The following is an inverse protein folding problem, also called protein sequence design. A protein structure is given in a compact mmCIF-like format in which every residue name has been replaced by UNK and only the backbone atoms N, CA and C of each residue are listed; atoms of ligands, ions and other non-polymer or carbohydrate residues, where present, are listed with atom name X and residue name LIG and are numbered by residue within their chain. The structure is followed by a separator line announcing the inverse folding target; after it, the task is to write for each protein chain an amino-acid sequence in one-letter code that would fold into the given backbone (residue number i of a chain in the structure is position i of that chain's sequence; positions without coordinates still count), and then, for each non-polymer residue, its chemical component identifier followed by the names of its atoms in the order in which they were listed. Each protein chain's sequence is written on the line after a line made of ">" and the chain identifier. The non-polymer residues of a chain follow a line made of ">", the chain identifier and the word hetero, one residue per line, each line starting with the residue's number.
data_IF_613038314869
#
_entry.id   IF_613038314869
#
_cell.length_a   1.000
_cell.length_b   1.000
_cell.length_c   1.000
_cell.angle_alpha   90.00
_cell.angle_beta   90.00
_cell.angle_gamma   90.00
#
_symmetry.space_group_name_H-M   'P 1'
#
loop_
_entity.id
_entity.type
_entity.pdbx_description
1 polymer ?
#
# COMPACT_ATOMS: atom_id res chain seq x y z
N UNK A 1 8.33 -3.13 9.97
CA UNK A 1 9.15 -4.54 9.60
C UNK A 1 10.01 -4.61 8.50
N UNK A 2 11.07 -5.21 8.44
CA UNK A 2 11.69 -5.23 6.70
C UNK A 2 12.09 -4.05 5.92
N UNK A 3 11.75 -2.86 6.13
CA UNK A 3 12.06 -1.71 5.51
C UNK A 3 12.70 -0.38 6.26
N UNK A 4 13.80 0.14 5.36
CA UNK A 4 14.46 1.51 6.02
C UNK A 4 15.44 0.90 7.06
N UNK A 5 16.26 1.98 7.92
CA UNK A 5 17.16 2.34 8.61
C UNK A 5 16.66 0.95 9.63
N UNK A 6 15.87 1.03 10.69
CA UNK A 6 15.64 -0.21 11.37
C UNK A 6 15.12 -1.68 11.31
N UNK A 7 15.52 -1.99 9.79
CA UNK A 7 15.21 -3.24 9.58
C UNK A 7 16.42 -4.07 10.06
N UNK A 8 15.84 -5.22 10.94
CA UNK A 8 17.36 -6.28 11.28
C UNK A 8 17.33 -6.98 9.78
N UNK A 9 16.92 -7.39 8.74
CA UNK A 9 16.85 -8.12 7.87
C UNK A 9 16.21 -7.13 6.73
N UNK A 10 16.71 -6.52 5.59
CA UNK A 10 16.23 -5.51 4.88
C UNK A 10 14.83 -7.03 3.71
N UNK A 11 13.61 -6.59 3.52
CA UNK A 11 12.89 -7.40 2.65
C UNK A 11 12.37 -8.18 3.37
N UNK A 12 12.86 -8.76 4.94
CA UNK A 12 12.22 -9.34 5.21
C UNK A 12 11.05 -9.27 6.22
N UNK A 13 9.97 -10.23 6.41
CA UNK A 13 8.68 -10.12 7.18
C UNK A 13 8.47 -12.02 7.98
N UNK A 14 8.92 -11.76 9.58
CA UNK A 14 8.60 -12.91 10.11
C UNK A 14 7.08 -13.60 10.00
N UNK A 15 6.54 -12.56 10.72
CA UNK A 15 5.35 -12.87 10.94
C UNK A 15 4.28 -11.23 10.78
N UNK A 16 2.90 -11.26 10.01
CA UNK A 16 2.47 -10.16 10.08
C UNK A 16 2.16 -9.47 11.45
N UNK A 17 1.96 -10.08 12.23
CA UNK A 17 1.64 -9.84 13.83
C UNK A 17 3.25 -8.46 13.85
N UNK A 18 4.05 -8.23 13.62
CA UNK A 18 4.91 -7.28 13.61
C UNK A 18 5.09 -6.46 12.79
N UNK A 19 3.96 -6.27 11.95
CA UNK A 19 3.36 -5.22 11.12
C UNK A 19 1.82 -4.64 11.94
N UNK A 20 1.60 -5.73 12.66
CA UNK A 20 0.13 -5.50 13.43
C UNK A 20 0.51 -4.45 14.44
N UNK A 21 1.55 -4.77 15.51
CA UNK A 21 2.18 -4.13 16.49
C UNK A 21 2.90 -3.03 16.21
N UNK A 22 3.60 -2.92 15.14
CA UNK A 22 4.08 -1.91 14.43
C UNK A 22 3.09 -0.70 13.99
N UNK A 23 1.74 -0.80 13.61
CA UNK A 23 0.44 -0.03 13.12
C UNK A 23 -0.02 0.26 14.37
N UNK A 24 -0.11 -0.73 15.83
CA UNK A 24 -1.06 -0.62 16.74
C UNK A 24 0.05 0.46 17.54
N UNK A 25 0.91 0.66 17.81
CA UNK A 25 1.84 1.19 18.38
C UNK A 25 2.32 2.60 18.20
N UNK A 26 2.09 2.91 16.60
CA UNK A 26 2.07 4.03 16.10
C UNK A 26 0.80 4.72 16.06
N UNK A 27 -0.33 4.22 16.11
CA UNK A 27 -1.76 4.45 16.18
C UNK A 27 -1.75 4.93 17.67
N UNK A 28 -1.10 4.38 18.51
CA UNK A 28 -1.57 5.03 19.98
C UNK A 28 -0.87 6.23 20.50
N UNK A 29 0.12 6.28 19.32
CA UNK A 29 0.51 7.99 20.03
C UNK A 29 -0.25 9.22 19.55
N UNK A 30 -1.12 8.94 18.67
CA UNK A 30 -1.80 9.64 18.20
C UNK A 30 -3.62 9.36 18.67
N UNK A 31 -3.32 8.70 19.99
CA UNK A 31 -5.38 8.16 19.99
C UNK A 31 -6.07 9.32 20.84
N UNK A 32 -5.42 10.29 21.34
CA UNK A 32 -5.70 12.00 22.11
C UNK A 32 -5.63 12.32 20.93
N UNK A 33 -5.43 12.40 19.86
CA UNK A 33 -5.89 14.06 18.60
C UNK A 33 -7.35 13.78 18.55
N UNK A 34 -7.97 14.97 18.01
CA UNK A 34 -9.72 15.01 18.20
C UNK A 34 -9.84 14.50 16.46
N UNK A 35 -8.94 14.47 15.36
CA UNK A 35 -8.94 13.32 14.16
C UNK A 35 -8.01 12.59 13.90
N UNK A 36 -7.81 11.46 13.95
CA UNK A 36 -6.53 10.87 13.25
C UNK A 36 -7.16 10.52 11.58
N UNK A 37 -6.19 10.70 10.95
CA UNK A 37 -5.85 10.26 9.10
C UNK A 37 -5.03 9.41 9.38
N UNK A 38 -5.20 8.30 8.37
CA UNK A 38 -4.49 7.32 7.90
C UNK A 38 -4.22 6.80 6.43
N UNK A 39 -2.56 7.28 6.36
CA UNK A 39 -2.44 7.33 4.70
C UNK A 39 -1.58 6.33 4.30
N UNK A 40 -1.62 5.21 3.36
CA UNK A 40 -0.94 4.09 2.69
C UNK A 40 -1.19 4.22 1.51
N UNK A 41 0.35 4.34 1.10
CA UNK A 41 0.51 4.26 -0.58
C UNK A 41 0.80 2.60 -0.42
N UNK A 42 0.45 1.86 -2.03
CA UNK A 42 1.00 1.10 -2.37
C UNK A 42 1.07 -0.30 -1.33
N UNK A 43 1.88 -1.06 -0.89
CA UNK A 43 1.79 -1.82 0.57
C UNK A 43 1.73 -1.22 1.49
N UNK A 44 2.19 -0.05 1.65
CA UNK A 44 1.57 0.65 2.95
C UNK A 44 0.20 0.74 3.02
N UNK A 45 -0.66 0.62 1.46
CA UNK A 45 -1.79 0.74 1.64
C UNK A 45 -2.73 -0.02 2.07
N UNK A 46 -2.28 -1.45 1.69
CA UNK A 46 -2.69 -2.92 2.03
C UNK A 46 -2.21 -2.76 3.41
N UNK A 47 -1.59 -2.79 3.97
CA UNK A 47 -1.47 -2.20 5.84
C UNK A 47 -2.58 -1.75 6.30
N UNK A 48 -2.65 -0.32 5.91
CA UNK A 48 -3.58 0.27 6.33
C UNK A 48 -5.08 -0.39 6.08
N UNK A 49 -5.35 -1.00 5.13
CA UNK A 49 -6.56 -1.68 5.24
C UNK A 49 -6.98 -2.83 5.87
N UNK A 50 -5.53 -3.38 5.58
CA UNK A 50 -6.11 -4.65 6.74
C UNK A 50 -6.19 -4.41 8.17
N UNK A 51 -5.53 -3.35 8.36
CA UNK A 51 -5.57 -2.44 10.06
C UNK A 51 -7.15 -2.39 10.33
N UNK A 52 -7.66 -1.31 9.29
CA UNK A 52 -9.43 -1.20 9.60
C UNK A 52 -9.79 -2.19 9.75
N UNK A 53 -9.74 -3.11 8.50
CA UNK A 53 -10.83 -4.22 8.48
C UNK A 53 -10.70 -5.40 9.35
N UNK A 54 -9.32 -5.41 9.87
CA UNK A 54 -9.33 -6.31 11.28
C UNK A 54 -9.39 -5.50 12.56
N UNK A 55 -9.68 -4.39 12.53
CA UNK A 55 -10.18 -4.12 13.83
C UNK A 55 -9.16 -3.50 14.75
N UNK A 56 -7.93 -3.34 14.03
CA UNK A 56 -6.46 -3.11 14.82
C UNK A 56 -6.17 -1.72 15.29
N UNK A 57 -6.94 -1.00 14.26
CA UNK A 57 -7.13 0.63 14.51
C UNK A 57 -8.42 1.26 13.82
N UNK A 58 -8.60 2.43 14.22
CA UNK A 58 -9.94 3.22 13.65
C UNK A 58 -9.83 4.62 13.79
N UNK A 59 -9.39 4.74 12.51
CA UNK A 59 -8.75 6.29 11.77
C UNK A 59 -10.41 7.02 11.67
N UNK A 60 -10.36 7.70 12.16
CA UNK A 60 -11.19 9.08 11.32
C UNK A 60 -11.77 9.24 10.15
N UNK A 61 -10.27 8.89 9.33
CA UNK A 61 -10.01 9.29 7.78
C UNK A 61 -9.28 8.39 7.03
N UNK A 62 -9.47 7.64 6.24
CA UNK A 62 -8.05 7.27 5.23
C UNK A 62 -7.83 7.88 4.31
N UNK A 63 -6.87 7.97 3.67
CA UNK A 63 -6.20 8.09 2.17
C UNK A 63 -5.24 7.05 1.62
N UNK A 64 -5.80 6.42 0.76
CA UNK A 64 -5.21 5.88 -0.23
C UNK A 64 -4.11 5.83 -1.20
N UNK A 65 -3.01 5.55 -1.57
CA UNK A 65 -2.40 5.76 -3.11
C UNK A 65 -1.76 4.67 -3.41
N UNK A 66 -2.64 4.26 -4.67
CA UNK A 66 -2.13 2.79 -5.50
C UNK A 66 -2.24 1.62 -4.19
N UNK A 67 -2.94 1.65 -3.77
CA UNK A 67 -2.76 0.42 -2.94
C UNK A 67 -2.61 -0.60 -3.11
N UNK A 68 -2.21 -1.66 -3.02
CA UNK A 68 -1.53 -3.20 -3.17
C UNK A 68 -2.55 -4.04 -3.62
N UNK A 69 -3.63 -4.28 -3.72
CA UNK A 69 -4.71 -4.81 -4.04
C UNK A 69 -4.78 -5.49 -5.59
N UNK A 70 -5.85 -6.67 -5.70
CA UNK A 70 -6.26 -7.45 -6.02
C UNK A 70 -5.18 -8.70 -6.65
N UNK A 71 -5.79 -9.63 -7.42
CA UNK A 71 -5.08 -10.33 -7.99
C UNK A 71 -3.75 -10.54 -8.98
N UNK A 72 -2.88 -10.03 -9.10
CA UNK A 72 -1.55 -10.13 -10.23
C UNK A 72 -0.66 -11.02 -10.33
N UNK A 73 -1.28 -11.86 -9.61
CA UNK A 73 -0.89 -13.31 -9.81
C UNK A 73 -1.52 -14.21 -10.02
N UNK A 74 -1.64 -15.38 -10.89
CA UNK A 74 -2.21 -16.56 -10.94
C UNK A 74 -2.32 -17.70 -10.29
N UNK A 75 -3.52 -18.17 -9.68
CA UNK A 75 -3.53 -18.91 -8.45
C UNK A 75 -2.11 -20.45 -8.49
N UNK A 76 -1.61 -20.79 -9.57
CA UNK A 76 -0.31 -21.47 -8.97
C UNK A 76 0.63 -20.67 -8.73
N UNK A 77 0.89 -19.63 -8.87
CA UNK A 77 2.03 -18.86 -8.28
C UNK A 77 1.75 -18.22 -6.91
N UNK A 78 0.48 -18.53 -6.40
CA UNK A 78 0.26 -18.23 -4.87
C UNK A 78 0.33 -19.48 -4.50
N UNK A 79 0.15 -20.50 -5.13
CA UNK A 79 -0.29 -22.07 -4.15
C UNK A 79 1.74 -22.41 -4.47
N UNK A 80 2.54 -21.73 -5.23
CA UNK A 80 3.70 -22.40 -5.34
C UNK A 80 4.63 -21.50 -4.16
N UNK A 81 4.61 -19.92 -4.37
CA UNK A 81 5.01 -19.30 -3.44
C UNK A 81 5.02 -19.73 -1.84
N UNK A 82 3.58 -20.17 -1.51
CA UNK A 82 3.33 -20.44 -0.27
C UNK A 82 3.62 -21.85 0.18
N UNK A 83 4.18 -22.66 -1.03
CA UNK A 83 5.18 -24.05 -0.89
C UNK A 83 6.06 -23.65 -0.73
N UNK A 84 7.10 -22.85 -1.56
CA UNK A 84 8.24 -22.32 -1.08
C UNK A 84 8.60 -21.67 0.33
N UNK A 85 7.65 -21.24 0.44
CA UNK A 85 8.06 -19.96 1.98
C UNK A 85 7.70 -21.47 3.32
N UNK A 86 6.87 -22.51 2.69
CA UNK A 86 7.58 -23.53 4.22
C UNK A 86 8.64 -23.98 3.79
N UNK A 87 9.24 -24.53 2.66
CA UNK A 87 10.31 -24.94 2.42
C UNK A 87 11.67 -24.10 2.81
N UNK A 88 11.36 -22.92 2.15
CA UNK A 88 12.67 -21.93 1.98
C UNK A 88 12.05 -20.62 2.67
N UNK A 89 11.60 -20.41 3.36
CA UNK A 89 11.26 -19.41 3.72
C UNK A 89 11.86 -17.90 3.35
N UNK A 90 13.36 -17.96 3.84
CA UNK A 90 14.35 -16.87 3.62
C UNK A 90 14.73 -17.06 2.23
N UNK A 91 13.89 -17.68 0.96
CA UNK A 91 14.09 -17.49 -0.28
C UNK A 91 14.72 -15.98 -0.84
N UNK A 92 15.62 -15.37 -1.65
CA UNK A 92 14.71 -14.43 -1.81
C UNK A 92 14.37 -14.30 -3.46
N UNK A 93 13.26 -13.60 -3.93
CA UNK A 93 12.31 -12.96 -4.66
C UNK A 93 12.30 -12.15 -5.48
N UNK A 94 13.10 -11.81 -6.28
CA UNK A 94 13.50 -10.14 -7.12
C UNK A 94 12.00 -9.47 -6.89
N UNK A 95 12.18 -7.86 -6.91
CA UNK A 95 10.66 -7.32 -7.19
C UNK A 95 10.47 -6.83 -8.27
N UNK A 96 9.09 -6.74 -8.36
CA UNK A 96 8.71 -6.68 -10.28
C UNK A 96 8.87 -4.78 -10.22
N UNK A 97 9.14 -3.80 -9.31
CA UNK A 97 9.57 -2.32 -9.75
C UNK A 97 10.89 -2.49 -10.29
N UNK A 98 10.66 -1.85 -11.74
CA UNK A 98 11.76 -1.36 -12.43
C UNK A 98 11.83 0.09 -12.86
N UNK A 99 12.62 0.46 -13.74
CA UNK A 99 12.62 2.17 -13.95
C UNK A 99 11.99 2.49 -15.01
N UNK A 100 10.66 1.67 -15.88
CA UNK A 100 9.94 1.94 -16.67
C UNK A 100 8.70 2.21 -15.73
N UNK A 101 8.50 1.61 -14.93
CA UNK A 101 6.88 1.49 -14.44
C UNK A 101 6.49 2.29 -12.98
N UNK A 102 7.75 2.89 -12.59
CA UNK A 102 7.75 3.56 -10.86
C UNK A 102 6.98 5.08 -11.32
N UNK A 103 8.10 5.91 -11.89
CA UNK A 103 7.42 7.26 -12.28
C UNK A 103 7.44 7.53 -13.58
N UNK A 104 6.83 9.13 -13.89
CA UNK A 104 7.44 9.29 -15.28
C UNK A 104 8.55 10.47 -14.94
N UNK A 105 8.57 11.08 -13.44
CA UNK A 105 10.14 11.68 -13.54
C UNK A 105 11.28 10.92 -13.00
N UNK A 106 12.41 11.30 -13.99
CA UNK A 106 13.66 10.29 -14.50
C UNK A 106 14.74 10.55 -12.92
N UNK A 107 14.45 11.77 -12.36
CA UNK A 107 15.20 11.75 -11.43
C UNK A 107 14.66 11.15 -9.80
N UNK A 108 13.62 11.33 -9.46
CA UNK A 108 12.88 10.24 -9.09
C UNK A 108 12.74 8.27 -8.84
N UNK A 109 12.96 8.37 -10.20
CA UNK A 109 13.89 7.17 -10.61
C UNK A 109 14.83 6.68 -10.16
N UNK A 110 16.00 7.42 -10.65
CA UNK A 110 17.18 7.49 -10.30
C UNK A 110 17.47 7.63 -9.02
N UNK A 111 16.54 8.39 -8.21
CA UNK A 111 16.97 8.61 -6.69
C UNK A 111 16.36 7.15 -6.35
N UNK A 112 15.48 6.28 -6.43
CA UNK A 112 14.79 5.25 -5.96
C UNK A 112 16.14 4.27 -6.10
N UNK A 113 16.25 4.14 -7.33
CA UNK A 113 17.34 2.82 -8.13
C UNK A 113 18.34 2.78 -6.88
N UNK A 114 19.26 4.53 -6.57
CA UNK A 114 20.56 4.72 -5.91
C UNK A 114 20.37 4.81 -4.58
N UNK A 115 19.16 4.44 -3.75
CA UNK A 115 18.72 4.93 -2.34
C UNK A 115 19.38 3.68 -1.71
N UNK A 116 19.86 3.45 -0.73
CA UNK A 116 20.70 1.95 -0.28
C UNK A 116 19.41 1.78 0.84
N UNK A 117 18.60 2.37 1.00
CA UNK A 117 17.63 1.68 2.08
C UNK A 117 16.39 1.30 0.93
N UNK A 118 16.35 1.36 -0.35
CA UNK A 118 15.45 0.54 -1.44
C UNK A 118 16.19 -0.94 -1.63
N UNK A 119 15.41 -1.79 -1.12
CA UNK A 119 15.90 -2.87 -1.42
C UNK A 119 14.79 -3.42 -2.76
N UNK A 120 15.82 -4.58 -3.44
CA UNK A 120 15.13 -5.22 -4.67
C UNK A 120 14.50 -6.67 -4.81
N UNK A 121 14.31 -7.04 -3.60
CA UNK A 121 13.90 -8.88 -3.41
C UNK A 121 12.99 -8.54 -2.30
N UNK A 122 12.43 -9.90 -1.61
CA UNK A 122 11.60 -10.04 -0.75
C UNK A 122 11.90 -11.31 -0.24
N UNK A 123 11.91 -11.64 1.06
CA UNK A 123 11.61 -12.83 1.36
C UNK A 123 10.55 -14.16 0.94
N UNK A 124 10.55 -15.27 0.34
CA UNK A 124 9.65 -15.88 0.40
C UNK A 124 8.49 -15.82 1.29
N UNK A 125 9.08 -15.65 2.90
CA UNK A 125 7.92 -15.76 3.93
C UNK A 125 7.26 -14.43 3.74
N UNK A 126 8.08 -13.42 3.32
CA UNK A 126 7.49 -11.72 3.48
C UNK A 126 5.96 -12.06 1.80
N UNK A 127 6.17 -12.72 1.26
CA UNK A 127 5.55 -12.53 0.27
C UNK A 127 4.52 -13.28 0.29
N UNK A 128 4.74 -14.17 0.96
CA UNK A 128 2.98 -15.71 1.50
C UNK A 128 2.50 -14.33 2.56
N UNK A 129 3.13 -13.73 3.50
CA UNK A 129 2.12 -12.95 4.33
C UNK A 129 1.33 -11.77 3.42
N UNK A 130 2.26 -11.10 2.54
CA UNK A 130 1.79 -10.04 1.72
C UNK A 130 0.19 -10.63 1.23
N UNK A 131 0.22 -11.96 0.45
CA UNK A 131 -0.42 -12.45 -0.17
C UNK A 131 -1.92 -12.74 0.62
N UNK A 132 -1.35 -13.64 1.96
CA UNK A 132 -2.61 -13.74 2.71
C UNK A 132 -3.19 -12.34 3.18
N UNK A 133 -2.21 -11.69 3.52
CA UNK A 133 -3.11 -10.32 4.36
C UNK A 133 -3.93 -9.79 2.70
N UNK A 134 -3.43 -9.98 1.86
CA UNK A 134 -3.76 -9.30 0.46
C UNK A 134 -5.82 -9.86 0.08
N UNK A 135 -5.36 -10.98 0.64
CA UNK A 135 -6.77 -12.04 0.41
C UNK A 135 -7.95 -11.46 1.45
N UNK A 136 -6.84 -11.23 2.47
CA UNK A 136 -8.03 -11.03 3.80
C UNK A 136 -8.84 -9.87 2.95
N UNK A 137 -7.88 -8.28 3.09
CA UNK A 137 -8.76 -6.85 2.51
C UNK A 137 -9.50 -7.46 1.51
N UNK A 138 -9.54 -8.25 0.24
CA UNK A 138 -10.08 -8.70 -0.96
C UNK A 138 -11.90 -8.96 -0.37
N UNK A 139 -11.13 -10.23 0.35
CA UNK A 139 -12.47 -10.53 1.15
C UNK A 139 -13.69 -9.86 1.84
N UNK A 140 -12.70 -8.73 2.35
CA UNK A 140 -13.62 -7.93 3.45
C UNK A 140 -13.75 -6.45 3.22
N UNK A 141 -13.91 -5.94 1.76
CA UNK A 141 -13.28 -4.50 1.42
C UNK A 141 -14.78 -3.89 1.54
N UNK A 142 -15.98 -4.81 1.63
CA UNK A 142 -17.28 -4.18 1.71
C UNK A 142 -17.41 -3.95 3.03
N UNK A 143 -16.53 -4.21 3.78
CA UNK A 143 -17.15 -3.97 5.19
C UNK A 143 -15.96 -2.42 5.89
N UNK A 144 -15.47 -1.85 4.82
CA UNK A 144 -14.72 -0.76 4.95
C UNK A 144 -15.97 0.12 4.84
N UNK A 145 -15.70 1.49 5.94
CA UNK A 145 -16.79 2.04 6.40
C UNK A 145 -15.72 3.08 6.42
N UNK A 146 -14.84 2.93 6.75
CA UNK A 146 -13.62 4.99 7.10
C UNK A 146 -14.53 5.46 5.71
N UNK A 147 -14.57 7.33 5.75
CA UNK A 147 -14.26 7.84 4.84
C UNK A 147 -13.07 7.99 4.37
N UNK A 148 -12.96 7.37 2.90
CA UNK A 148 -11.75 7.40 1.76
C UNK A 148 -11.31 8.27 0.37
N UNK A 149 -10.64 8.74 0.65
CA UNK A 149 -10.09 9.11 -0.53
C UNK A 149 -9.30 8.63 -0.72
N UNK A 150 -9.25 7.78 -2.80
CA UNK A 150 -8.49 7.21 -3.09
C UNK A 150 -7.76 7.52 -3.98
N UNK A 151 -5.87 7.49 -4.71
CA UNK A 151 -5.88 7.92 -5.60
C UNK A 151 -5.34 6.73 -6.28
N UNK A 152 -5.18 6.72 -8.01
CA UNK A 152 -4.44 5.79 -8.72
C UNK A 152 -3.94 6.30 -9.97
N UNK A 153 -3.05 6.12 -10.17
CA UNK A 153 -2.70 6.66 -11.34
C UNK A 153 -2.89 5.46 -13.02
N UNK A 154 -3.26 6.12 -14.08
CA UNK A 154 -4.02 5.30 -15.20
C UNK A 154 -3.37 4.47 -15.50
N UNK A 155 -1.78 4.93 -15.60
CA UNK A 155 -0.88 3.88 -16.41
C UNK A 155 -0.21 3.24 -15.34
N UNK A 156 -0.50 3.14 -13.99
CA UNK A 156 0.07 2.07 -13.04
C UNK A 156 0.14 0.46 -13.68
N UNK A 157 0.91 0.09 -13.90
CA UNK A 157 1.69 -1.34 -14.12
C UNK A 157 2.19 -2.10 -12.99
N UNK A 158 2.78 -1.45 -12.28
CA UNK A 158 2.84 -2.34 -10.59
C UNK A 158 2.08 -2.90 -9.86
N UNK A 159 0.90 -1.84 -9.50
CA UNK A 159 -0.15 -2.41 -9.19
C UNK A 159 -1.59 -1.86 -10.05
N UNK A 160 -1.80 -2.65 -11.15
CA UNK A 160 -2.98 -2.11 -11.57
C UNK A 160 -4.18 -1.82 -11.73
N UNK A 161 -4.43 -0.41 -12.47
CA UNK A 161 -5.92 0.51 -11.32
C UNK A 161 -7.06 -0.31 -11.54
N UNK A 162 -7.36 -1.50 -12.02
CA UNK A 162 -8.30 -2.37 -11.91
C UNK A 162 -8.42 -3.12 -10.30
N UNK A 163 -6.84 -3.19 -9.99
CA UNK A 163 -6.80 -3.93 -8.58
C UNK A 163 -7.54 -3.02 -7.48
N UNK A 164 -7.87 -1.74 -7.58
CA UNK A 164 -8.52 -0.85 -6.89
C UNK A 164 -10.53 -0.29 -7.04
N UNK A 165 -10.67 -1.17 -8.02
CA UNK A 165 -11.97 -1.66 -8.53
C UNK A 165 -12.99 -1.42 -7.56
N UNK A 166 -12.85 -2.58 -7.04
CA UNK A 166 -13.95 -2.67 -5.51
C UNK A 166 -13.97 -1.45 -4.45
N UNK A 167 -13.17 -0.96 -4.61
CA UNK A 167 -12.92 0.28 -3.51
C UNK A 167 -13.93 1.42 -4.16
N UNK A 168 -13.63 1.63 -5.77
CA UNK A 168 -14.56 2.56 -6.39
C UNK A 168 -16.35 2.15 -5.99
N UNK A 169 -16.51 1.34 -5.86
CA UNK A 169 -17.76 0.72 -5.55
C UNK A 169 -18.30 1.26 -4.92
N UNK A 170 -17.67 1.18 -3.56
CA UNK A 170 -18.28 2.17 -2.11
C UNK A 170 -18.43 3.64 -1.85
N UNK A 171 -19.34 3.84 -1.46
CA UNK A 171 -20.42 5.07 -0.92
C UNK A 171 -19.57 6.23 -1.02
N UNK A 172 -18.73 5.59 0.43
CA UNK A 172 -17.52 6.66 1.58
C UNK A 172 -16.18 6.22 1.17
N UNK A 173 -16.12 6.22 -0.01
CA UNK A 173 -14.98 6.60 -1.20
C UNK A 173 -14.50 7.02 -2.50
N UNK A 174 -14.30 7.95 -1.90
CA UNK A 174 -13.68 9.33 -3.22
C UNK A 174 -12.90 8.23 -3.90
N UNK A 175 -13.03 7.82 -5.23
CA UNK A 175 -11.89 7.70 -6.36
C UNK A 175 -11.36 8.34 -7.27
N UNK A 176 -10.06 9.20 -7.10
CA UNK A 176 -9.61 9.93 -8.15
C UNK A 176 -8.52 9.37 -9.08
N UNK A 177 -9.01 9.22 -10.42
CA UNK A 177 -8.22 8.30 -11.23
C UNK A 177 -7.39 9.62 -11.71
N UNK A 178 -5.36 9.22 -11.80
CA UNK A 178 -4.73 10.26 -12.07
C UNK A 178 -3.98 10.36 -13.20
N UNK A 179 -4.47 11.01 -14.35
CA UNK A 179 -4.21 10.88 -15.62
C UNK A 179 -2.95 11.10 -16.18
N UNK A 180 -2.65 9.80 -17.29
CA UNK A 180 -0.87 9.87 -17.24
C UNK A 180 0.31 9.69 -16.43
N UNK A 181 -0.61 9.09 -15.06
CA UNK A 181 0.48 8.89 -13.93
C UNK A 181 0.67 7.28 -13.67
N UNK A 182 1.78 6.94 -13.61
CA UNK A 182 2.24 5.77 -12.63
C UNK A 182 2.26 5.68 -11.20
N UNK A 183 2.76 4.98 -10.94
CA UNK A 183 2.77 4.09 -9.56
C UNK A 183 3.06 5.44 -8.25
N UNK A 184 4.19 6.15 -8.79
CA UNK A 184 4.42 7.24 -7.57
C UNK A 184 3.94 8.69 -7.68
N UNK A 185 2.58 8.66 -7.18
CA UNK A 185 1.57 9.33 -7.70
C UNK A 185 2.26 10.88 -6.91
N UNK A 186 2.68 10.80 -5.52
CA UNK A 186 3.57 11.83 -5.33
C UNK A 186 4.40 12.95 -5.75
N UNK A 187 5.02 11.53 -6.21
CA UNK A 187 6.51 11.48 -6.57
C UNK A 187 6.81 11.93 -8.66
N UNK A 188 5.92 12.75 -8.84
CA UNK A 188 5.84 12.96 -10.57
C UNK A 188 5.50 14.23 -11.00
N UNK A 189 5.26 14.65 -12.13
CA UNK A 189 4.89 15.98 -12.10
C UNK A 189 2.94 15.99 -12.23
N UNK A 190 2.38 15.00 -11.81
CA UNK A 190 1.03 15.10 -11.65
C UNK A 190 0.79 15.06 -9.78
N UNK A 191 1.77 15.45 -9.37
CA UNK A 191 1.56 16.05 -7.75
C UNK A 191 0.96 16.97 -7.34
N UNK A 192 1.09 18.22 -8.04
CA UNK A 192 -0.01 19.26 -8.07
C UNK A 192 -1.02 18.96 -7.86
N UNK A 193 -1.73 17.95 -8.95
CA UNK A 193 -3.10 17.85 -9.04
C UNK A 193 -3.45 17.05 -7.80
N UNK A 194 -2.60 15.71 -7.43
CA UNK A 194 -3.10 15.21 -6.26
C UNK A 194 -2.95 16.07 -4.80
N UNK A 195 -2.31 16.79 -4.58
CA UNK A 195 -2.57 17.45 -3.48
C UNK A 195 -3.61 18.74 -3.64
N UNK A 196 -3.97 19.16 -4.38
CA UNK A 196 -5.08 19.78 -5.04
C UNK A 196 -6.64 19.43 -4.53
N UNK A 197 -6.66 17.79 -5.29
CA UNK A 197 -7.94 16.95 -4.86
C UNK A 197 -7.78 16.62 -3.48
N UNK A 198 -6.74 16.25 -2.62
CA UNK A 198 -6.71 16.12 -1.39
C UNK A 198 -6.95 17.21 -0.16
N UNK A 199 -6.58 18.70 -0.86
CA UNK A 199 -6.96 19.58 -0.37
C UNK A 199 -8.33 19.90 -0.37
N UNK A 200 -9.51 19.65 -1.23
CA UNK A 200 -10.50 19.95 -1.86
C UNK A 200 -11.03 18.84 -0.64
N UNK A 201 -10.83 17.15 -0.89
CA UNK A 201 -11.51 16.25 0.20
C UNK A 201 -11.61 17.26 1.72
N UNK A 202 -10.34 17.49 2.23
CA UNK A 202 -9.97 17.26 3.72
C UNK A 202 -11.03 18.75 3.77
N UNK A 203 -11.05 19.61 2.80
CA UNK A 203 -12.36 20.86 2.96
C UNK A 203 -13.75 19.86 3.18
N UNK A 204 -13.94 19.29 2.49
CA UNK A 204 -15.28 19.08 2.00
C UNK A 204 -15.40 18.15 3.54
N UNK A 205 -14.76 17.57 4.49
CA UNK A 205 -15.19 16.71 5.08
C UNK A 205 -14.77 17.32 6.58
N UNK A 206 -14.54 18.93 6.26
CA UNK A 206 -13.86 20.12 7.51
C UNK A 206 -12.86 19.59 8.52
N UNK A 207 -12.20 19.01 7.73
CA UNK A 207 -10.95 18.92 8.65
C UNK A 207 -10.00 19.93 8.62
N UNK A 208 -10.05 20.72 7.70
CA UNK A 208 -9.34 21.88 7.51
C UNK A 208 -9.80 22.86 7.14
#
# INVERSE_FOLDING_TARGET
>A
PGHGEGATEKGDLESWDEVNKTVQDSFRKIESCDTKILFGHSFGGQVALYSILSDLVNPDYLILSAPTLGDNYPNFVKKLSSGIAKIAPKLRIPSIVNKKNLSTDIDVVNDYFNDPLVFRSMTARYGREAINTQNFVNDNINNLKTPTILFHGENDTIVPIASSSKLSELENVEYVVVQNSKHELLNQDTRPFVLSELHRWLKNNNII
#
